data_IF_647206538601
#
_entry.id   IF_647206538601
#
_cell.length_a   1.000
_cell.length_b   1.000
_cell.length_c   1.000
_cell.angle_alpha   90.00
_cell.angle_beta   90.00
_cell.angle_gamma   90.00
#
_symmetry.space_group_name_H-M   'P 1'
#
loop_
_entity.id
_entity.type
_entity.pdbx_description
1 polymer ?
#
# COMPACT_ATOMS: atom_id res chain seq x y z
N UNK A 1 27.41 -1.39 -10.55
CA UNK A 1 26.57 -0.71 -9.76
C UNK A 1 25.29 -1.74 -9.31
N UNK A 2 24.55 -2.38 -10.38
CA UNK A 2 23.75 -3.16 -9.96
C UNK A 2 23.56 -4.10 -8.83
N UNK A 3 24.55 -4.81 -8.28
CA UNK A 3 25.05 -5.27 -7.13
C UNK A 3 24.74 -4.54 -6.11
N UNK A 4 25.31 -3.57 -6.00
CA UNK A 4 25.34 -2.15 -4.69
C UNK A 4 23.77 -2.04 -4.40
N UNK A 5 23.08 -1.99 -5.17
CA UNK A 5 21.40 -1.22 -5.49
C UNK A 5 20.99 -2.88 -4.93
N UNK A 6 21.38 -4.04 -5.18
CA UNK A 6 20.08 -4.75 -5.08
C UNK A 6 20.45 -5.30 -3.20
N UNK A 7 21.88 -5.31 -2.81
CA UNK A 7 22.06 -5.43 -1.94
C UNK A 7 21.97 -4.00 -0.95
N UNK A 8 21.59 -3.07 -0.77
CA UNK A 8 21.08 -1.31 -0.31
C UNK A 8 19.48 -1.80 0.12
N UNK A 9 18.75 -2.44 -1.70
CA UNK A 9 17.73 -2.50 -1.23
C UNK A 9 17.33 -3.69 0.09
N UNK A 10 18.15 -4.94 -0.49
CA UNK A 10 17.89 -6.25 0.84
C UNK A 10 17.99 -5.34 1.97
N UNK A 11 18.80 -4.55 2.18
CA UNK A 11 19.08 -4.28 3.65
C UNK A 11 18.01 -3.05 3.97
N UNK A 12 17.68 -2.01 3.50
CA UNK A 12 16.27 -1.29 3.29
C UNK A 12 15.15 -2.06 3.84
N UNK A 13 15.02 -3.23 2.91
CA UNK A 13 13.37 -3.83 3.11
C UNK A 13 13.73 -4.63 4.79
N UNK A 14 14.52 -4.92 4.60
CA UNK A 14 14.80 -6.06 6.06
C UNK A 14 14.38 -5.26 7.38
N UNK A 15 15.27 -4.19 7.27
CA UNK A 15 15.37 -2.59 8.33
C UNK A 15 13.43 -2.56 8.74
N UNK A 16 13.08 -2.02 7.02
CA UNK A 16 11.81 -1.64 7.07
C UNK A 16 10.72 -2.28 7.95
N UNK A 17 10.76 -3.44 7.34
CA UNK A 17 10.36 -4.51 8.09
C UNK A 17 10.33 -5.25 9.34
N UNK A 18 11.40 -5.41 10.09
CA UNK A 18 12.08 -5.20 11.42
C UNK A 18 10.84 -3.91 12.72
N UNK A 19 11.52 -2.98 11.86
CA UNK A 19 10.65 -2.00 12.68
C UNK A 19 8.93 -2.48 12.36
N UNK A 20 8.48 -2.29 11.07
CA UNK A 20 7.15 -2.20 11.02
C UNK A 20 6.41 -3.60 12.30
N UNK A 21 6.75 -4.52 12.47
CA UNK A 21 6.88 -5.67 13.04
C UNK A 21 6.82 -5.39 14.43
N UNK A 22 7.91 -4.62 14.60
CA UNK A 22 8.21 -4.40 16.23
C UNK A 22 7.14 -3.01 16.47
N UNK A 23 7.10 -2.08 15.58
CA UNK A 23 6.04 -1.30 16.00
C UNK A 23 4.57 -1.64 16.13
N UNK A 24 4.34 -2.66 15.08
CA UNK A 24 2.52 -3.23 15.78
C UNK A 24 2.86 -3.87 16.71
N UNK A 25 3.50 -4.72 16.96
CA UNK A 25 3.65 -5.81 18.11
C UNK A 25 3.23 -4.58 19.39
N UNK A 26 4.38 -3.72 19.55
CA UNK A 26 4.53 -2.41 20.44
C UNK A 26 2.83 -1.69 20.78
N UNK A 27 2.34 -1.46 20.16
CA UNK A 27 1.20 -0.56 19.62
C UNK A 27 -0.05 -1.60 20.64
N UNK A 28 -0.45 -2.63 19.78
CA UNK A 28 -1.23 -3.87 19.95
C UNK A 28 -1.21 -4.40 21.19
N UNK A 29 -0.02 -4.44 22.01
CA UNK A 29 0.36 -4.74 23.21
C UNK A 29 0.24 -4.11 24.09
N UNK A 30 0.24 -2.44 23.94
CA UNK A 30 -0.18 -1.40 24.55
C UNK A 30 -1.82 -1.63 24.31
N UNK A 31 -2.20 -1.39 23.57
CA UNK A 31 -3.66 -1.52 23.24
C UNK A 31 -4.27 -1.98 23.94
N UNK A 32 -3.68 -3.45 24.29
CA UNK A 32 -4.45 -4.61 24.86
C UNK A 32 -4.36 -4.59 26.07
N UNK A 33 -3.25 -4.60 26.96
CA UNK A 33 -2.63 -4.16 28.21
C UNK A 33 -3.43 -3.30 29.05
N UNK A 34 -3.75 -1.76 28.07
CA UNK A 34 -4.51 -0.60 28.77
C UNK A 34 -5.98 -0.94 28.84
N UNK A 35 -6.48 -2.21 27.38
CA UNK A 35 -8.14 -2.34 27.54
C UNK A 35 -8.31 -3.33 28.89
N UNK A 36 -7.37 -4.14 28.93
CA UNK A 36 -7.78 -4.72 30.56
C UNK A 36 -7.48 -4.49 31.54
N UNK A 37 -6.49 -3.90 31.24
CA UNK A 37 -5.82 -3.20 32.70
C UNK A 37 -6.68 -1.76 33.12
N UNK A 38 -6.92 -0.97 32.47
CA UNK A 38 -7.79 0.24 32.60
C UNK A 38 -8.85 0.58 32.32
N UNK A 39 -8.71 0.33 30.96
CA UNK A 39 -10.55 0.52 30.27
C UNK A 39 -10.90 -0.56 29.35
N UNK A 40 -11.68 -1.37 30.07
CA UNK A 40 -12.87 -2.60 29.35
C UNK A 40 -13.77 -2.24 28.93
N UNK A 41 -14.35 -0.73 29.07
CA UNK A 41 -14.91 -0.38 27.74
C UNK A 41 -14.83 0.13 26.13
N UNK A 42 -13.48 -0.08 26.35
CA UNK A 42 -12.93 -0.09 24.63
C UNK A 42 -13.23 -1.43 23.90
N UNK A 43 -13.83 -1.14 22.95
CA UNK A 43 -14.35 -2.02 22.03
C UNK A 43 -13.33 -3.42 21.76
N UNK A 44 -13.37 -4.49 22.21
CA UNK A 44 -12.49 -5.43 21.39
C UNK A 44 -12.74 -5.71 20.08
N UNK A 45 -14.22 -6.05 19.77
CA UNK A 45 -14.37 -6.57 18.29
C UNK A 45 -13.82 -5.53 17.51
N UNK A 46 -14.30 -4.03 17.60
CA UNK A 46 -13.85 -3.03 16.84
C UNK A 46 -12.11 -3.18 16.62
N UNK A 47 -11.39 -3.36 17.67
CA UNK A 47 -10.11 -3.75 17.54
C UNK A 47 -9.91 -5.10 16.42
N UNK A 48 -10.24 -5.79 16.58
CA UNK A 48 -9.93 -6.95 16.05
C UNK A 48 -10.11 -6.78 14.16
N UNK A 49 -11.57 -6.33 14.08
CA UNK A 49 -12.33 -6.12 13.06
C UNK A 49 -11.42 -5.02 11.88
N UNK A 50 -10.95 -4.18 12.46
CA UNK A 50 -10.45 -3.14 11.77
C UNK A 50 -8.84 -3.12 12.04
N UNK A 51 -8.25 -4.42 12.65
CA UNK A 51 -7.01 -4.48 12.63
C UNK A 51 -6.63 -5.18 11.55
N UNK A 52 -7.19 -6.14 11.26
CA UNK A 52 -7.11 -7.64 10.18
C UNK A 52 -6.97 -6.87 8.84
N UNK A 53 -7.47 -5.83 8.41
CA UNK A 53 -6.70 -5.23 6.78
C UNK A 53 -5.15 -4.86 7.35
N UNK A 54 -4.92 -4.21 8.36
CA UNK A 54 -3.62 -3.63 8.50
C UNK A 54 -2.46 -5.19 8.99
N UNK A 55 -3.10 -6.10 9.40
CA UNK A 55 -2.07 -7.84 9.68
C UNK A 55 -2.13 -8.24 8.46
N UNK A 56 -3.19 -7.96 7.40
CA UNK A 56 -3.07 -8.53 6.10
C UNK A 56 -2.07 -8.03 5.48
N UNK A 57 -2.09 -6.22 5.25
CA UNK A 57 -1.08 -5.87 4.91
C UNK A 57 0.48 -5.96 5.40
N UNK A 58 0.72 -6.05 6.12
CA UNK A 58 2.29 -6.63 7.04
C UNK A 58 2.26 -7.82 6.88
N UNK A 59 1.35 -9.16 6.41
CA UNK A 59 1.85 -10.24 6.01
C UNK A 59 2.14 -10.46 4.40
N UNK A 60 1.48 -9.41 3.29
CA UNK A 60 1.97 -9.14 2.42
C UNK A 60 2.90 -8.49 2.19
N UNK A 61 3.70 -7.53 2.96
CA UNK A 61 4.76 -6.75 2.99
C UNK A 61 5.65 -7.75 3.10
N UNK A 62 5.60 -8.62 4.41
CA UNK A 62 6.86 -9.42 4.41
C UNK A 62 6.50 -10.51 3.49
N UNK A 63 5.66 -11.21 2.77
CA UNK A 63 6.13 -12.12 1.76
C UNK A 63 6.45 -11.52 0.77
N UNK A 64 6.59 -10.28 0.38
CA UNK A 64 6.97 -9.63 -1.05
C UNK A 64 8.05 -9.02 -0.94
N UNK A 65 8.34 -8.46 0.08
CA UNK A 65 9.34 -7.68 0.64
C UNK A 65 10.92 -8.44 1.34
N UNK A 66 10.57 -9.43 1.77
CA UNK A 66 12.04 -10.31 3.13
C UNK A 66 12.70 -10.36 1.95
N UNK A 67 13.96 -10.03 2.23
CA UNK A 67 15.38 -10.47 1.41
C UNK A 67 15.83 -12.40 1.72
N UNK A 68 15.76 -12.82 0.53
CA UNK A 68 16.17 -14.23 0.60
C UNK A 68 17.41 -14.48 0.74
N UNK A 69 18.16 -15.12 1.19
CA UNK A 69 19.61 -15.53 1.08
C UNK A 69 19.92 -17.12 1.09
N UNK A 70 20.87 -17.45 0.11
CA UNK A 70 21.41 -18.72 -0.14
C UNK A 70 22.09 -19.53 1.03
N UNK A 71 21.53 -20.52 1.51
CA UNK A 71 21.51 -21.40 2.55
C UNK A 71 23.31 -21.89 2.71
N UNK A 72 23.82 -22.22 1.39
CA UNK A 72 24.91 -23.05 1.15
C UNK A 72 26.04 -21.45 1.11
N UNK A 73 26.30 -20.96 0.38
CA UNK A 73 26.74 -19.56 0.55
C UNK A 73 26.68 -18.33 0.95
N UNK A 74 25.52 -18.05 1.53
CA UNK A 74 24.81 -16.80 1.76
C UNK A 74 24.81 -15.59 0.96
N UNK A 75 24.60 -15.80 -0.20
CA UNK A 75 24.89 -14.45 -1.14
C UNK A 75 23.43 -14.37 -1.07
N UNK A 76 22.76 -13.20 -1.27
CA UNK A 76 21.99 -12.32 -1.19
C UNK A 76 21.62 -12.95 -2.74
N UNK A 77 20.37 -13.79 -2.45
CA UNK A 77 19.27 -14.58 -4.00
C UNK A 77 18.26 -13.84 -4.27
N UNK A 78 17.59 -12.91 -3.53
CA UNK A 78 16.64 -12.13 -3.91
C UNK A 78 16.52 -10.90 -2.78
N UNK A 79 16.58 -9.51 -2.77
CA UNK A 79 16.33 -8.74 -1.94
C UNK A 79 15.05 -7.94 -1.97
N UNK A 80 14.01 -8.81 -2.95
CA UNK A 80 12.44 -8.64 -2.43
C UNK A 80 12.03 -7.54 -3.59
N UNK A 81 10.21 -7.03 -3.30
CA UNK A 81 9.73 -6.29 -3.45
C UNK A 81 10.64 -4.97 -3.19
N UNK A 82 10.40 -3.64 -3.69
CA UNK A 82 11.15 -2.29 -3.11
C UNK A 82 9.58 -1.83 -2.33
N UNK A 83 10.28 -1.98 -0.80
CA UNK A 83 8.71 -1.38 0.02
C UNK A 83 8.66 -0.17 0.12
N UNK A 84 9.67 0.74 -0.46
CA UNK A 84 9.83 2.32 -0.65
C UNK A 84 9.10 2.54 -2.35
N UNK A 85 8.34 1.14 -2.73
CA UNK A 85 7.78 1.94 -3.91
C UNK A 85 6.17 2.26 -3.87
N UNK A 86 6.04 3.53 -4.80
CA UNK A 86 4.60 4.49 -5.01
C UNK A 86 3.53 3.34 -4.87
N UNK A 87 2.28 3.88 -4.68
CA UNK A 87 1.45 3.05 -4.69
C UNK A 87 0.93 1.85 -4.20
N UNK A 88 0.96 1.10 -4.57
CA UNK A 88 0.06 -0.13 -3.91
C UNK A 88 0.65 -0.69 -2.34
N UNK A 89 2.00 -0.53 -2.26
CA UNK A 89 3.19 -0.74 -1.39
C UNK A 89 2.85 0.39 -0.53
N UNK A 90 2.82 1.90 -1.04
CA UNK A 90 2.74 2.86 0.18
C UNK A 90 1.33 2.96 0.75
N UNK A 91 0.36 2.68 -0.22
CA UNK A 91 -1.15 2.42 -0.01
C UNK A 91 -1.56 0.90 1.37
N UNK A 92 -0.46 0.24 1.33
CA UNK A 92 -0.85 -0.86 2.66
C UNK A 92 0.41 -0.58 3.63
N UNK A 93 1.25 0.49 3.58
CA UNK A 93 1.78 1.08 4.88
C UNK A 93 0.73 2.10 5.60
N UNK A 94 0.09 2.90 4.77
CA UNK A 94 -0.78 3.68 5.05
C UNK A 94 -2.20 3.53 5.48
N UNK A 95 -2.57 1.86 5.10
CA UNK A 95 -3.25 0.84 6.08
C UNK A 95 -2.62 0.64 7.38
N UNK A 96 -1.64 0.82 7.27
CA UNK A 96 -0.95 0.12 8.85
C UNK A 96 -0.81 1.40 9.98
N UNK A 97 -0.10 2.38 9.17
CA UNK A 97 0.14 3.52 10.00
C UNK A 97 -1.79 4.05 10.62
N UNK A 98 -2.50 4.97 9.68
CA UNK A 98 -3.74 4.98 9.68
C UNK A 98 -4.03 4.01 11.26
N UNK A 99 -4.11 2.52 10.86
CA UNK A 99 -4.24 1.85 12.06
C UNK A 99 -3.71 1.94 13.55
N UNK A 100 -2.40 2.19 13.37
CA UNK A 100 -1.38 2.10 14.26
C UNK A 100 -2.23 4.41 15.24
N UNK A 101 -2.73 5.04 14.56
CA UNK A 101 -2.94 6.38 14.56
C UNK A 101 -4.37 5.83 15.39
N UNK A 102 -5.40 4.98 15.13
CA UNK A 102 -6.70 4.59 15.39
C UNK A 102 -6.46 4.01 16.92
N UNK A 103 -5.30 2.94 17.27
CA UNK A 103 -5.24 2.30 18.65
C UNK A 103 -4.45 3.42 19.73
N UNK A 104 -3.85 4.50 19.22
CA UNK A 104 -3.39 5.60 19.98
C UNK A 104 -4.59 6.26 20.36
N UNK A 105 -5.31 6.76 19.33
CA UNK A 105 -6.49 7.83 19.50
C UNK A 105 -7.47 7.35 20.45
N UNK A 106 -7.74 5.97 20.05
CA UNK A 106 -8.57 4.84 20.93
C UNK A 106 -8.44 5.17 22.29
N UNK A 107 -6.86 4.87 22.93
CA UNK A 107 -7.11 5.04 24.26
C UNK A 107 -7.04 6.22 24.70
N UNK A 108 -6.40 7.51 24.26
CA UNK A 108 -6.83 8.96 24.82
C UNK A 108 -8.57 9.21 24.46
N UNK A 109 -8.79 9.42 23.49
CA UNK A 109 -10.43 9.84 23.09
C UNK A 109 -11.81 8.70 22.88
N UNK A 110 -10.90 7.58 22.89
CA UNK A 110 -11.93 6.03 23.43
C UNK A 110 -13.14 5.63 21.65
N UNK A 111 -13.86 4.74 21.97
CA UNK A 111 -13.91 4.05 20.86
C UNK A 111 -14.91 5.11 19.37
N UNK A 112 -15.11 6.44 20.29
CA UNK A 112 -15.72 7.20 19.00
C UNK A 112 -14.35 7.47 18.10
N UNK A 113 -13.21 7.40 18.56
CA UNK A 113 -11.65 7.28 17.50
C UNK A 113 -12.02 6.24 16.46
N UNK A 114 -12.16 5.18 16.56
CA UNK A 114 -12.49 4.50 15.37
C UNK A 114 -13.06 4.80 14.17
N UNK A 115 -13.83 6.02 14.19
CA UNK A 115 -13.97 6.67 12.88
C UNK A 115 -13.23 7.19 11.94
N UNK A 116 -11.76 7.20 13.02
CA UNK A 116 -10.53 7.79 12.11
C UNK A 116 -10.00 6.93 11.04
N UNK A 117 -10.33 5.32 11.41
CA UNK A 117 -10.57 4.16 10.42
C UNK A 117 -10.97 4.62 8.77
N UNK A 118 -12.37 5.22 9.14
CA UNK A 118 -13.21 5.46 8.04
C UNK A 118 -12.30 6.33 6.56
N UNK A 119 -10.81 6.99 7.31
CA UNK A 119 -9.90 7.21 6.26
C UNK A 119 -9.63 6.68 5.29
N UNK A 120 -9.20 4.93 5.90
CA UNK A 120 -8.71 4.10 4.69
C UNK A 120 -9.49 4.13 3.60
N UNK A 121 -10.97 3.15 3.79
CA UNK A 121 -11.83 2.93 2.59
C UNK A 121 -12.09 4.38 1.54
N UNK A 122 -12.33 5.66 2.28
CA UNK A 122 -12.65 7.10 1.91
C UNK A 122 -11.62 6.84 0.80
N UNK A 123 -10.18 6.92 1.19
CA UNK A 123 -9.13 7.35 -0.34
C UNK A 123 -9.19 6.03 -0.84
N UNK A 124 -9.43 4.71 -0.37
CA UNK A 124 -9.70 3.80 -1.51
C UNK A 124 -10.18 4.08 -2.45
N UNK A 125 -11.75 4.07 -2.08
CA UNK A 125 -12.74 4.59 -2.88
C UNK A 125 -11.85 6.01 -4.16
N UNK A 126 -11.35 7.31 -3.25
CA UNK A 126 -10.91 8.37 -3.90
C UNK A 126 -9.86 7.50 -5.10
N UNK A 127 -8.65 6.70 -4.79
CA UNK A 127 -8.08 6.33 -5.85
C UNK A 127 -8.47 5.38 -6.75
N UNK A 128 -9.87 4.53 -6.41
CA UNK A 128 -10.22 3.42 -7.48
C UNK A 128 -11.03 4.35 -8.39
N UNK A 129 -11.69 5.78 -8.31
CA UNK A 129 -12.24 6.50 -8.92
C UNK A 129 -11.62 7.02 -10.18
N UNK A 130 -10.38 7.73 -9.79
CA UNK A 130 -9.07 8.03 -10.71
C UNK A 130 -8.93 6.59 -11.08
N UNK A 131 -8.50 5.50 -11.57
CA UNK A 131 -8.14 4.39 -11.82
C UNK A 131 -9.57 4.32 -12.92
N UNK A 132 -10.57 4.06 -12.53
CA UNK A 132 -11.95 4.12 -13.94
C UNK A 132 -11.94 5.52 -14.35
N UNK A 133 -11.32 6.54 -14.06
CA UNK A 133 -11.59 7.74 -14.93
C UNK A 133 -10.29 7.63 -16.05
N UNK A 134 -9.29 7.24 -16.04
CA UNK A 134 -8.16 6.39 -16.90
C UNK A 134 -8.35 5.57 -17.76
N UNK A 135 -9.34 4.53 -17.16
CA UNK A 135 -9.87 3.29 -17.60
C UNK A 135 -10.54 4.16 -18.86
N UNK A 136 -11.73 4.57 -18.71
CA UNK A 136 -12.71 5.34 -19.53
C UNK A 136 -11.78 6.21 -20.45
N UNK A 137 -11.03 7.49 -19.92
CA UNK A 137 -10.33 7.98 -21.22
C UNK A 137 -9.42 7.24 -22.34
N UNK A 138 -9.04 6.08 -21.65
CA UNK A 138 -7.83 5.49 -22.19
C UNK A 138 -8.84 4.29 -23.43
N UNK A 139 -10.29 3.77 -23.32
CA UNK A 139 -10.83 3.35 -24.05
C UNK A 139 -11.50 4.23 -24.88
N UNK A 140 -11.94 5.53 -24.45
CA UNK A 140 -12.62 6.32 -25.64
C UNK A 140 -11.47 7.29 -26.13
N UNK A 141 -10.02 6.63 -26.20
CA UNK A 141 -8.90 7.38 -26.80
C UNK A 141 -8.86 5.87 -27.84
N UNK A 142 -8.84 4.81 -27.47
CA UNK A 142 -8.96 3.56 -27.75
C UNK A 142 -10.12 3.26 -29.23
N UNK A 143 -11.28 3.72 -28.84
CA UNK A 143 -12.46 3.78 -29.87
C UNK A 143 -12.20 4.80 -30.95
N UNK A 144 -11.66 6.10 -30.17
CA UNK A 144 -11.26 7.54 -31.59
C UNK A 144 -10.17 7.03 -32.46
N UNK A 145 -9.29 6.11 -31.93
CA UNK A 145 -8.06 5.14 -32.83
C UNK A 145 -8.56 4.68 -33.46
N UNK A 146 -9.75 3.90 -33.10
CA UNK A 146 -10.58 2.72 -34.10
C UNK A 146 -11.53 2.87 -34.98
N UNK A 147 -11.94 4.04 -35.17
CA UNK A 147 -12.87 4.24 -35.85
C UNK A 147 -12.14 5.15 -37.65
N UNK A 148 -12.72 4.56 -38.66
CA UNK A 148 -12.04 4.90 -39.83
C UNK A 148 -12.40 6.28 -40.30
N UNK A 149 -12.11 7.48 -39.64
CA UNK A 149 -11.62 8.68 -40.25
C UNK A 149 -11.86 9.00 -41.79
N UNK A 150 -12.77 9.31 -42.61
CA UNK A 150 -12.79 9.92 -43.59
C UNK A 150 -11.02 9.81 -44.11
N UNK A 151 -10.45 9.50 -44.70
CA UNK A 151 -8.83 9.53 -45.47
C UNK A 151 -9.14 11.05 -45.81
N UNK A 152 -8.31 11.81 -45.14
CA UNK A 152 -7.72 13.12 -45.66
C UNK A 152 -6.52 13.31 -46.80
N UNK A 153 -7.20 12.98 -47.86
CA UNK A 153 -6.74 12.61 -49.04
C UNK A 153 -5.43 14.30 -48.99
N UNK A 154 -4.30 13.99 -49.49
CA UNK A 154 -3.11 14.70 -49.25
C UNK A 154 -3.49 15.77 -50.86
N UNK A 155 -4.13 16.73 -51.11
CA UNK A 155 -4.13 17.17 -52.01
C UNK A 155 -3.65 18.39 -52.62
N UNK A 156 -2.05 17.99 -51.74
CA UNK A 156 -0.90 18.92 -52.30
C UNK A 156 0.00 18.50 -52.76
N UNK A 157 -0.38 16.98 -53.50
CA UNK A 157 0.68 17.03 -54.85
C UNK A 157 0.51 16.68 -56.10
N UNK A 158 -0.98 17.55 -56.34
CA UNK A 158 -1.01 17.76 -57.95
C UNK A 158 -0.83 18.99 -58.21
N UNK A 159 -0.07 19.70 -58.17
CA UNK A 159 0.32 20.88 -58.45
C UNK A 159 2.37 20.81 -59.00
N UNK A 160 2.85 19.96 -59.97
CA UNK A 160 3.94 20.03 -60.48
C UNK A 160 4.16 18.94 -61.38
N UNK A 161 3.04 19.26 -62.74
CA UNK A 161 3.91 18.75 -63.66
C UNK A 161 2.94 19.56 -64.95
#
# INVERSE_FOLDING_TARGET
>A
MAQKAKKDQAKNNAAALSRLHLTSLALNLVFLLFRFALAPSRSLVAYVVLSIPAFACQYALEAAGRPRFDAASGALRTAGQDLAAPGLTEYMFDVIWVTWGCLFAVIFAGNWAWLLWAVIPAYGVYLGSGLLGLGRQKMAQMQADGQPGPSQGNRRSRRAA
#
